data_IF_551809130834
#
_entry.id   IF_551809130834
#
_cell.length_a   1.000
_cell.length_b   1.000
_cell.length_c   1.000
_cell.angle_alpha   90.00
_cell.angle_beta   90.00
_cell.angle_gamma   90.00
#
_symmetry.space_group_name_H-M   'P 1'
#
loop_
_entity.id
_entity.type
_entity.pdbx_description
1 polymer ?
#
# COMPACT_ATOMS: atom_id res chain seq x y z
N UNK A 1 -17.80 -7.99 13.65
CA UNK A 1 -16.81 -9.20 12.57
C UNK A 1 -17.17 -9.22 11.27
N UNK A 2 -16.38 -9.19 10.61
CA UNK A 2 -16.72 -9.17 8.64
C UNK A 2 -16.94 -10.64 8.66
N UNK A 3 -17.93 -10.88 7.71
CA UNK A 3 -18.31 -11.71 7.16
C UNK A 3 -17.25 -12.56 5.93
N UNK A 4 -17.51 -13.80 6.03
CA UNK A 4 -16.08 -14.56 4.74
C UNK A 4 -16.14 -14.03 3.34
N UNK A 5 -17.13 -13.28 3.44
CA UNK A 5 -17.36 -12.60 1.84
C UNK A 5 -16.87 -10.83 1.92
N UNK A 6 -17.20 -10.39 3.05
CA UNK A 6 -16.63 -9.17 3.08
C UNK A 6 -15.26 -9.43 3.08
N UNK A 7 -14.39 -10.50 4.17
CA UNK A 7 -12.48 -10.45 4.11
C UNK A 7 -12.36 -11.19 2.68
N UNK A 8 -12.94 -11.67 1.38
CA UNK A 8 -12.56 -12.08 0.27
C UNK A 8 -12.66 -10.82 -0.42
N UNK A 9 -13.54 -9.81 -0.55
CA UNK A 9 -13.93 -9.09 -0.89
C UNK A 9 -12.45 -8.20 -0.40
N UNK A 10 -12.51 -7.88 0.56
CA UNK A 10 -11.13 -6.65 1.02
C UNK A 10 -9.88 -6.94 0.75
N UNK A 11 -9.44 -8.20 0.70
CA UNK A 11 -8.20 -9.36 -0.10
C UNK A 11 -8.13 -9.02 -0.99
N UNK A 12 -9.34 -9.04 -1.80
CA UNK A 12 -9.23 -9.07 -3.69
C UNK A 12 -8.79 -7.33 -3.87
N UNK A 13 -9.26 -6.41 -3.28
CA UNK A 13 -9.32 -5.30 -3.96
C UNK A 13 -7.89 -4.38 -3.00
N UNK A 14 -7.19 -5.24 -1.68
CA UNK A 14 -6.35 -4.73 -1.68
C UNK A 14 -5.06 -4.98 -2.74
N UNK A 15 -5.22 -6.74 -2.79
CA UNK A 15 -4.62 -7.00 -4.07
C UNK A 15 -4.42 -6.08 -5.31
N UNK A 16 -5.48 -5.89 -5.68
CA UNK A 16 -5.39 -5.23 -6.99
C UNK A 16 -5.07 -3.68 -7.03
N UNK A 17 -4.72 -3.25 -5.93
CA UNK A 17 -4.57 -1.91 -5.58
C UNK A 17 -3.17 -1.99 -5.16
N UNK A 18 -2.93 -2.67 -4.61
CA UNK A 18 -1.17 -2.97 -4.42
C UNK A 18 -0.81 -3.46 -5.93
N UNK A 19 -0.67 -4.21 -6.55
CA UNK A 19 -0.30 -4.66 -7.97
C UNK A 19 -0.20 -3.25 -8.45
N UNK A 20 -1.40 -2.56 -8.79
CA UNK A 20 -1.54 -1.37 -9.60
C UNK A 20 -0.66 -0.10 -9.14
N UNK A 21 -0.54 0.00 -7.76
CA UNK A 21 0.61 1.22 -7.19
C UNK A 21 2.13 0.63 -7.54
N UNK A 22 2.23 -0.63 -7.68
CA UNK A 22 3.82 -1.29 -8.20
C UNK A 22 4.45 -1.27 -9.44
N UNK A 23 3.01 -0.62 -10.52
CA UNK A 23 3.07 -0.96 -11.85
C UNK A 23 3.40 0.32 -12.24
N UNK A 24 2.43 1.63 -11.73
CA UNK A 24 2.32 2.40 -11.95
C UNK A 24 3.74 3.12 -11.43
N UNK A 25 4.59 4.31 -12.69
CA UNK A 25 5.18 4.97 -12.48
C UNK A 25 5.07 6.50 -11.07
N UNK A 26 3.86 6.81 -11.26
CA UNK A 26 3.44 8.15 -10.46
C UNK A 26 2.09 6.73 -9.67
N UNK A 27 1.93 6.44 -8.52
CA UNK A 27 0.68 5.74 -8.39
C UNK A 27 -0.13 6.83 -7.72
N UNK A 28 -1.35 7.07 -7.80
CA UNK A 28 -2.16 7.55 -6.96
C UNK A 28 -2.24 7.63 -5.94
N UNK A 29 -1.80 9.11 -5.13
CA UNK A 29 -2.27 8.78 -3.62
C UNK A 29 -3.47 8.43 -3.07
N UNK A 30 -4.89 8.60 -3.94
CA UNK A 30 -6.33 8.16 -3.23
C UNK A 30 -5.58 6.75 -3.78
N UNK A 31 -5.20 6.17 -4.45
CA UNK A 31 -5.09 4.62 -4.05
C UNK A 31 -4.78 3.59 -2.94
N UNK A 32 -2.96 4.95 -2.86
CA UNK A 32 -2.33 4.70 -1.40
C UNK A 32 -3.52 4.46 -0.25
N UNK A 33 -4.16 5.70 -0.18
CA UNK A 33 -4.62 6.04 0.91
C UNK A 33 -5.85 4.57 1.39
N UNK A 34 -6.80 4.20 -0.25
CA UNK A 34 -7.24 3.32 -0.12
C UNK A 34 -6.81 1.86 0.42
N UNK A 35 -5.35 1.56 0.15
CA UNK A 35 -4.74 0.69 0.26
C UNK A 35 -4.39 0.51 2.01
N UNK A 36 -4.31 1.48 2.73
CA UNK A 36 -4.05 1.73 4.27
C UNK A 36 -5.26 1.25 5.04
N UNK A 37 -6.58 2.13 4.08
CA UNK A 37 -7.63 1.80 5.01
C UNK A 37 -7.83 0.57 5.04
N UNK A 38 -7.24 -0.56 4.04
CA UNK A 38 -7.77 -1.90 3.73
C UNK A 38 -6.58 -2.72 4.74
N UNK A 39 -5.60 -2.01 4.82
CA UNK A 39 -4.68 -3.38 6.02
C UNK A 39 -4.87 -3.89 7.14
N UNK A 40 -4.42 -5.21 6.88
CA UNK A 40 -4.84 -5.58 8.46
C UNK A 40 -3.22 -5.89 8.66
N UNK A 41 -2.69 -6.56 10.53
CA UNK A 41 -1.45 -6.37 10.71
C UNK A 41 -1.04 -7.37 10.02
N UNK A 42 -1.65 -8.26 9.19
CA UNK A 42 -0.40 -9.45 8.50
C UNK A 42 -0.45 -8.40 7.09
N UNK A 43 -0.72 -7.51 6.70
CA UNK A 43 -0.59 -6.81 5.51
C UNK A 43 0.65 -5.53 5.58
N UNK A 44 1.25 -5.37 6.26
CA UNK A 44 1.65 -4.18 6.84
C UNK A 44 3.07 -4.24 6.07
N UNK A 45 3.49 -5.73 6.30
CA UNK A 45 5.06 -5.94 5.98
C UNK A 45 5.29 -5.87 4.16
N UNK A 46 4.37 -6.57 3.52
CA UNK A 46 4.12 -6.51 2.28
C UNK A 46 3.50 -4.87 1.64
N UNK A 47 2.53 -4.03 1.96
CA UNK A 47 2.79 -3.05 1.68
C UNK A 47 4.33 -1.85 2.26
N UNK A 48 5.13 -2.18 3.23
CA UNK A 48 6.29 -1.50 3.92
C UNK A 48 7.32 -1.92 2.49
N UNK A 49 7.57 -2.89 1.70
CA UNK A 49 8.21 -3.62 1.28
C UNK A 49 7.98 -3.13 -0.36
N UNK A 50 6.61 -2.78 -0.74
CA UNK A 50 6.48 -2.22 -1.87
C UNK A 50 6.39 -0.54 -1.78
N UNK A 51 6.46 0.21 -0.68
CA UNK A 51 6.74 1.87 -0.74
C UNK A 51 7.97 1.55 -0.69
N UNK A 52 9.28 0.63 0.09
CA UNK A 52 10.43 1.24 -0.25
C UNK A 52 10.92 0.41 -1.48
N UNK A 53 10.81 -0.35 -2.51
CA UNK A 53 11.26 -0.67 -3.77
C UNK A 53 10.82 0.24 -4.39
N UNK A 54 9.69 1.36 -4.55
CA UNK A 54 9.20 2.85 -5.09
C UNK A 54 10.21 3.13 -5.04
N UNK A 55 10.66 3.47 -3.61
CA UNK A 55 11.68 4.58 -2.85
C UNK A 55 13.34 4.85 -3.50
N UNK A 56 13.71 3.40 -3.93
CA UNK A 56 14.93 2.84 -4.12
C UNK A 56 15.02 2.94 -5.53
N UNK A 57 13.64 2.76 -6.40
CA UNK A 57 13.83 3.35 -8.17
C UNK A 57 13.90 4.61 -8.34
N UNK A 58 13.36 5.91 -7.50
CA UNK A 58 13.02 6.62 -7.61
C UNK A 58 14.21 7.70 -7.40
N UNK A 59 14.89 8.64 -8.40
CA UNK A 59 16.09 9.23 -7.85
C UNK A 59 15.42 10.40 -6.96
N UNK A 60 14.21 11.06 -6.92
CA UNK A 60 13.70 11.98 -6.02
C UNK A 60 12.56 11.32 -5.41
N UNK A 61 12.59 10.83 -4.48
CA UNK A 61 11.44 9.66 -3.59
C UNK A 61 10.48 11.05 -3.51
N UNK A 62 9.28 10.43 -3.00
CA UNK A 62 8.34 11.27 -3.22
C UNK A 62 8.10 11.67 -1.76
N UNK A 63 8.01 12.87 -0.92
CA UNK A 63 8.11 13.05 0.25
C UNK A 63 7.00 12.35 0.95
N UNK A 64 5.51 12.42 0.18
CA UNK A 64 4.63 11.51 0.94
C UNK A 64 4.69 10.05 1.14
N UNK A 65 5.75 9.61 0.21
CA UNK A 65 5.77 8.05 0.01
C UNK A 65 6.93 7.54 1.50
N UNK A 66 7.71 8.78 1.74
CA UNK A 66 9.12 8.50 2.87
C UNK A 66 7.77 8.52 3.84
N UNK A 67 6.91 9.75 4.32
CA UNK A 67 6.02 9.65 5.50
C UNK A 67 5.29 8.55 5.34
N UNK A 68 4.74 7.78 4.79
CA UNK A 68 3.99 6.66 4.86
C UNK A 68 4.92 5.58 5.41
N UNK A 69 6.34 5.32 5.05
CA UNK A 69 7.04 4.66 5.23
C UNK A 69 6.98 4.69 6.95
N UNK A 70 7.48 6.22 7.21
CA UNK A 70 7.98 6.45 8.41
C UNK A 70 6.43 6.61 9.67
N UNK A 71 5.52 6.14 9.12
CA UNK A 71 4.28 6.00 9.89
C UNK A 71 4.05 4.38 10.42
N UNK A 72 4.90 3.74 9.34
CA UNK A 72 4.97 2.02 9.37
C UNK A 72 5.79 1.73 10.46
N UNK A 73 6.63 2.34 10.79
CA UNK A 73 8.33 2.40 11.79
C UNK A 73 8.17 2.75 12.43
N UNK A 74 7.07 3.21 13.42
CA UNK A 74 6.83 3.81 14.69
C UNK A 74 5.66 2.98 15.38
#
# INVERSE_FOLDING_TARGET
MPTRNQEAVRKAVLAALMRKVGADQYPSPTMLDHIEALLTDDDIAEYAELLMERVEEDLYPSIPMLQRLLRLAA
#
